data_IF_329966855869
#
_entry.id   IF_329966855869
#
_cell.length_a   1.000
_cell.length_b   1.000
_cell.length_c   1.000
_cell.angle_alpha   90.00
_cell.angle_beta   90.00
_cell.angle_gamma   90.00
#
_symmetry.space_group_name_H-M   'P 1'
#
loop_
_entity.id
_entity.type
_entity.pdbx_description
1 polymer ?
#
# COMPACT_ATOMS: atom_id res chain seq x y z
N UNK A 1 -9.16 23.47 -11.02
CA UNK A 1 -8.58 22.12 -9.47
C UNK A 1 -9.65 22.02 -8.87
N UNK A 2 -10.40 20.83 -9.13
CA UNK A 2 -11.46 20.28 -8.26
C UNK A 2 -11.03 19.63 -7.06
N UNK A 3 -10.92 20.61 -5.79
CA UNK A 3 -10.80 19.60 -4.89
C UNK A 3 -11.78 18.65 -4.72
N UNK A 4 -11.98 17.62 -4.80
CA UNK A 4 -12.64 15.61 -4.49
C UNK A 4 -12.49 15.88 -2.93
N UNK A 5 -12.86 17.06 -2.06
CA UNK A 5 -13.14 16.42 -1.08
C UNK A 5 -14.34 14.89 -0.92
N UNK A 6 -14.16 13.95 -0.87
CA UNK A 6 -14.87 13.09 -0.65
C UNK A 6 -15.63 13.17 0.65
N UNK A 7 -16.71 12.93 1.02
CA UNK A 7 -17.04 12.25 2.23
C UNK A 7 -16.18 11.61 3.00
N UNK A 8 -16.04 11.87 4.44
CA UNK A 8 -14.96 10.88 5.14
C UNK A 8 -15.53 9.61 5.00
N UNK A 9 -16.82 9.35 4.36
CA UNK A 9 -16.92 7.68 4.86
C UNK A 9 -16.64 7.51 3.55
N UNK A 10 -16.28 8.01 2.05
CA UNK A 10 -15.81 7.16 1.49
C UNK A 10 -14.25 7.38 1.60
N UNK A 11 -14.03 8.06 2.49
CA UNK A 11 -12.39 8.04 2.24
C UNK A 11 -11.66 6.99 3.20
N UNK A 12 -12.90 6.63 4.14
CA UNK A 12 -12.31 5.92 5.21
C UNK A 12 -12.72 4.23 4.37
N UNK A 13 -13.30 4.14 3.11
CA UNK A 13 -13.60 3.06 2.20
C UNK A 13 -12.54 2.93 1.55
N UNK A 14 -11.96 3.61 1.26
CA UNK A 14 -11.28 3.71 0.11
C UNK A 14 -9.67 3.36 0.88
N UNK A 15 -9.23 3.64 2.14
CA UNK A 15 -8.27 3.36 2.79
C UNK A 15 -8.09 1.97 3.70
N UNK A 16 -9.41 1.81 3.98
CA UNK A 16 -10.21 0.10 4.28
C UNK A 16 -9.79 -0.85 3.40
N UNK A 17 -9.80 -0.63 2.26
CA UNK A 17 -9.81 -1.09 0.63
C UNK A 17 -8.39 -1.70 0.74
N UNK A 18 -7.82 -0.39 0.48
CA UNK A 18 -6.28 -0.66 0.25
C UNK A 18 -5.38 -1.65 1.14
N UNK A 19 -6.18 -0.88 2.21
CA UNK A 19 -5.61 -1.94 3.80
C UNK A 19 -5.67 -3.31 3.71
N UNK A 20 -6.65 -3.76 3.36
CA UNK A 20 -7.75 -5.35 3.37
C UNK A 20 -6.29 -5.67 2.47
N UNK A 21 -6.57 -5.03 0.84
CA UNK A 21 -5.74 -5.96 -0.17
C UNK A 21 -4.23 -6.63 0.08
N UNK A 22 -3.49 -4.88 0.48
CA UNK A 22 -2.55 -5.31 0.87
C UNK A 22 -2.68 -6.39 1.90
N UNK A 23 -2.87 -5.93 3.07
CA UNK A 23 -2.80 -7.48 4.16
C UNK A 23 -3.07 -8.65 3.68
N UNK A 24 -4.27 -9.08 2.53
CA UNK A 24 -4.41 -10.31 1.90
C UNK A 24 -3.11 -10.70 0.99
N UNK A 25 -1.98 -9.77 0.24
CA UNK A 25 -1.44 -9.92 -0.72
C UNK A 25 -0.30 -10.39 0.06
N UNK A 26 0.38 -9.57 1.26
CA UNK A 26 0.72 -10.00 2.08
C UNK A 26 1.08 -11.18 3.26
N UNK A 27 -0.37 -11.16 3.49
CA UNK A 27 -0.47 -12.55 4.22
C UNK A 27 -0.44 -11.79 5.77
N UNK A 28 -0.31 -10.90 5.97
CA UNK A 28 -0.42 -10.11 7.54
C UNK A 28 -1.52 -9.51 7.77
N UNK A 29 -2.71 -10.05 7.35
CA UNK A 29 -4.46 -10.36 7.82
C UNK A 29 -4.53 -10.62 9.33
N UNK A 30 -3.51 -11.53 9.78
CA UNK A 30 -3.79 -11.77 11.21
C UNK A 30 -2.59 -11.25 12.20
N UNK A 31 -1.67 -10.14 11.47
CA UNK A 31 -1.05 -9.29 12.20
C UNK A 31 -1.17 -8.15 12.34
N UNK A 32 -1.74 -7.47 14.12
CA UNK A 32 -2.53 -6.28 13.99
C UNK A 32 -1.15 -5.07 14.14
N UNK A 33 -0.08 -5.47 14.46
CA UNK A 33 0.72 -4.86 14.49
C UNK A 33 1.52 -4.29 12.82
N UNK A 34 1.31 -4.96 12.17
CA UNK A 34 1.88 -5.21 10.59
C UNK A 34 0.44 -4.41 9.95
N UNK A 35 -0.82 -4.67 10.88
CA UNK A 35 -1.80 -3.71 9.82
C UNK A 35 -1.79 -2.45 10.48
N UNK A 36 -1.61 -2.27 12.03
CA UNK A 36 -1.05 -0.66 12.33
C UNK A 36 -0.07 0.44 11.66
N UNK A 37 1.12 -0.63 11.31
CA UNK A 37 1.88 0.63 10.32
C UNK A 37 1.47 0.37 9.16
N UNK A 38 0.74 0.02 8.39
CA UNK A 38 0.03 -0.43 7.14
C UNK A 38 -1.32 0.78 7.26
N UNK A 39 -1.65 0.76 7.88
CA UNK A 39 -2.43 1.85 8.51
C UNK A 39 -1.95 3.22 8.56
N UNK A 40 -1.20 3.84 9.07
CA UNK A 40 -0.57 4.89 9.12
C UNK A 40 0.71 5.40 8.18
N UNK A 41 0.73 4.48 7.37
CA UNK A 41 1.51 4.43 5.70
C UNK A 41 0.32 5.27 4.74
N UNK A 42 -0.87 4.56 4.90
CA UNK A 42 -1.40 4.60 4.27
C UNK A 42 -2.14 6.29 4.37
N UNK A 43 -2.65 6.80 5.91
CA UNK A 43 -2.93 8.09 6.09
C UNK A 43 -1.69 9.18 5.88
N UNK A 44 -0.60 8.82 6.05
CA UNK A 44 0.43 9.81 5.73
C UNK A 44 0.47 9.96 4.44
N UNK A 45 0.27 8.95 3.36
CA UNK A 45 0.29 8.95 1.97
C UNK A 45 -1.27 10.07 1.46
N UNK A 46 -2.02 9.71 1.89
CA UNK A 46 -3.68 9.73 1.80
C UNK A 46 -3.51 11.72 2.06
N UNK A 47 -2.47 12.20 2.98
CA UNK A 47 -2.22 13.16 3.64
C UNK A 47 -1.38 14.01 3.12
N UNK A 48 -0.48 13.37 1.68
CA UNK A 48 0.04 13.65 0.54
C UNK A 48 -0.62 14.53 -0.17
N UNK A 49 -2.11 13.97 -0.30
CA UNK A 49 -2.78 13.99 -1.48
C UNK A 49 -2.91 13.21 -2.94
N UNK A 50 -2.86 12.20 -2.03
CA UNK A 50 -3.34 10.63 -2.91
C UNK A 50 -4.31 9.97 -2.56
N UNK A 51 -5.23 10.47 -3.47
CA UNK A 51 -6.88 10.47 -3.30
C UNK A 51 -6.94 9.16 -4.34
N UNK A 52 -6.50 8.49 -5.16
CA UNK A 52 -6.78 7.84 -6.52
C UNK A 52 -6.40 6.49 -5.69
N UNK A 53 -7.12 5.25 -5.61
CA UNK A 53 -7.22 3.68 -5.53
C UNK A 53 -5.96 3.23 -5.64
N UNK A 54 -6.04 3.25 -6.74
CA UNK A 54 -4.56 2.26 -7.70
C UNK A 54 -3.24 3.07 -7.07
N UNK A 55 -2.88 4.69 -7.45
CA UNK A 55 -1.58 5.17 -6.85
C UNK A 55 -1.26 4.88 -5.16
N UNK A 56 -2.81 5.19 -4.55
CA UNK A 56 -2.21 4.47 -3.03
C UNK A 56 -1.96 3.38 -2.41
N UNK A 57 -2.51 2.99 -3.36
CA UNK A 57 -2.34 0.99 -3.33
C UNK A 57 -0.92 0.88 -3.61
N UNK A 58 -0.30 0.92 -4.89
CA UNK A 58 1.39 0.95 -5.22
C UNK A 58 1.91 1.50 -4.34
N UNK A 59 1.83 2.36 -4.11
CA UNK A 59 2.60 3.40 -2.97
C UNK A 59 3.02 3.08 -1.75
N UNK A 60 1.76 2.60 -1.21
CA UNK A 60 1.47 2.02 -0.19
C UNK A 60 1.96 0.30 0.24
N UNK A 61 1.79 -0.05 -0.98
CA UNK A 61 2.57 -1.15 -1.04
C UNK A 61 4.19 -1.19 -1.16
N UNK A 62 4.46 -0.27 -1.59
CA UNK A 62 6.31 0.17 -2.16
C UNK A 62 6.69 0.65 -0.39
N UNK A 63 5.89 1.64 0.04
CA UNK A 63 6.36 2.13 1.63
C UNK A 63 6.41 0.64 2.34
N UNK A 64 5.25 -0.23 2.48
CA UNK A 64 4.72 -1.25 3.42
C UNK A 64 6.34 -2.32 3.41
N UNK A 65 6.65 -2.71 2.10
CA UNK A 65 7.09 -3.26 1.63
C UNK A 65 8.72 -3.22 1.71
N UNK A 66 9.38 -1.69 1.54
CA UNK A 66 9.94 -1.38 2.27
C UNK A 66 10.15 -1.07 3.60
N UNK A 67 9.26 -1.50 4.72
CA UNK A 67 9.39 -1.59 6.01
C UNK A 67 9.22 -2.68 6.53
N UNK A 68 9.15 -3.87 5.93
CA UNK A 68 9.19 -5.14 6.12
C UNK A 68 10.09 -5.90 5.40
N UNK A 69 10.94 -5.34 4.23
CA UNK A 69 12.20 -5.77 3.24
C UNK A 69 13.52 -5.50 4.06
N UNK A 70 13.11 -4.46 5.05
CA UNK A 70 15.06 -4.67 6.22
C UNK A 70 15.26 -5.92 6.66
N UNK A 71 14.47 -6.99 6.42
CA UNK A 71 14.80 -8.06 6.74
C UNK A 71 15.10 -9.16 5.46
N UNK A 72 14.69 -8.97 4.10
CA UNK A 72 14.68 -9.59 3.54
C UNK A 72 15.02 -9.08 1.73
N UNK A 73 16.45 -8.98 1.58
CA UNK A 73 17.44 -9.38 0.08
C UNK A 73 16.20 -8.80 -1.37
N UNK A 74 16.43 -8.03 -2.26
CA UNK A 74 16.07 -7.70 -3.51
C UNK A 74 16.18 -8.92 -3.72
N UNK A 75 14.98 -9.93 -4.42
CA UNK A 75 15.25 -11.01 -5.19
C UNK A 75 13.80 -10.68 -6.26
N UNK A 76 14.25 -9.66 -7.43
CA UNK A 76 14.42 -9.99 -8.84
C UNK A 76 14.07 -9.07 -9.63
N UNK A 77 15.21 -8.47 -10.12
CA UNK A 77 15.41 -7.53 -10.80
C UNK A 77 15.27 -9.15 -12.61
N UNK A 78 14.58 -8.39 -13.20
CA UNK A 78 14.34 -9.26 -14.27
C UNK A 78 15.13 -10.60 -14.89
N UNK A 79 15.69 -11.32 -14.96
CA UNK A 79 16.44 -12.32 -15.86
C UNK A 79 15.46 -12.57 -16.72
N UNK A 80 14.95 -11.84 -17.79
CA UNK A 80 14.85 -12.36 -19.29
C UNK A 80 16.08 -12.79 -20.15
N UNK A 81 16.28 -14.01 -19.57
CA UNK A 81 17.34 -15.08 -21.14
C UNK A 81 15.90 -15.22 -21.77
N UNK A 82 15.92 -14.46 -22.82
CA UNK A 82 15.46 -14.65 -24.23
C UNK A 82 16.38 -15.95 -24.70
N UNK A 83 15.77 -16.71 -25.57
CA UNK A 83 16.07 -17.64 -25.58
C UNK A 83 16.13 -17.41 -27.49
N UNK A 84 17.64 -17.76 -28.27
CA UNK A 84 17.83 -17.91 -29.13
C UNK A 84 19.60 -17.73 -29.56
#
# INVERSE_FOLDING_TARGET
MRSTNLPPKEDARLCAGVIREIAATKGIARDAVAIGKLTTCVAKLYSKGMRDRAQLLSAALEAFDASTNSTAEQAIASDVTHPR
#
